data_IF_785305869570
#
_entry.id   IF_785305869570
#
_cell.length_a   1.000
_cell.length_b   1.000
_cell.length_c   1.000
_cell.angle_alpha   90.00
_cell.angle_beta   90.00
_cell.angle_gamma   90.00
#
_symmetry.space_group_name_H-M   'P 1'
#
loop_
_entity.id
_entity.type
_entity.pdbx_description
1 polymer ?
#
# COMPACT_ATOMS: atom_id res chain seq x y z
N UNK A 1 34.17 15.08 62.17
CA UNK A 1 33.74 15.09 61.33
C UNK A 1 32.36 15.44 61.68
N UNK A 2 31.88 17.01 61.18
CA UNK A 2 30.83 17.92 61.43
C UNK A 2 29.16 17.00 60.71
N UNK A 3 28.35 17.04 61.65
CA UNK A 3 27.09 16.39 60.85
C UNK A 3 26.98 17.16 59.49
N UNK A 4 27.32 18.63 59.21
CA UNK A 4 27.19 18.90 57.54
C UNK A 4 28.49 18.43 56.84
N UNK A 5 29.69 17.67 57.14
CA UNK A 5 30.55 17.77 56.29
C UNK A 5 30.58 15.55 56.26
N UNK A 6 29.74 15.49 57.05
CA UNK A 6 29.13 13.86 56.68
C UNK A 6 28.19 14.13 55.58
N UNK A 7 27.47 15.17 56.04
CA UNK A 7 26.16 15.10 54.84
C UNK A 7 26.45 15.76 53.37
N UNK A 8 27.42 16.74 53.40
CA UNK A 8 28.00 17.15 52.23
C UNK A 8 28.92 15.64 51.55
N UNK A 9 29.28 14.40 52.17
CA UNK A 9 30.24 13.74 51.83
C UNK A 9 29.35 12.54 51.23
N UNK A 10 28.28 12.27 51.87
CA UNK A 10 27.12 11.55 51.30
C UNK A 10 26.32 12.05 50.17
N UNK A 11 25.84 13.19 50.06
CA UNK A 11 25.90 13.79 48.99
C UNK A 11 27.02 13.78 47.31
N UNK A 12 27.77 13.64 47.64
CA UNK A 12 29.13 14.13 47.16
C UNK A 12 29.22 12.58 46.43
N UNK A 13 29.13 11.57 47.60
CA UNK A 13 28.95 10.34 46.80
C UNK A 13 28.14 9.76 46.05
N UNK A 14 26.89 9.95 46.32
CA UNK A 14 25.44 10.12 45.43
C UNK A 14 25.33 10.67 44.15
N UNK A 15 25.88 11.63 44.48
CA UNK A 15 26.29 13.10 43.26
C UNK A 15 26.96 11.66 41.75
N UNK A 16 28.37 11.53 42.55
CA UNK A 16 29.65 10.91 41.70
C UNK A 16 28.88 9.72 41.44
N UNK A 17 28.24 8.80 41.93
CA UNK A 17 27.24 7.29 41.55
C UNK A 17 26.21 7.59 40.56
N UNK A 18 25.83 8.27 40.85
CA UNK A 18 24.77 8.98 39.58
C UNK A 18 25.46 9.40 38.38
N UNK A 19 26.32 10.38 38.50
CA UNK A 19 27.46 10.23 37.18
C UNK A 19 28.07 9.34 36.28
N UNK A 20 27.70 8.13 37.19
CA UNK A 20 29.28 7.13 36.74
C UNK A 20 27.80 6.47 36.12
N UNK A 21 26.75 5.98 36.48
CA UNK A 21 25.25 5.23 36.15
C UNK A 21 25.13 6.26 34.51
N UNK A 22 24.89 7.56 34.80
CA UNK A 22 24.59 8.07 33.22
C UNK A 22 25.42 8.20 32.30
N UNK A 23 27.21 7.84 32.88
CA UNK A 23 28.05 8.01 31.83
C UNK A 23 28.35 6.29 31.13
N UNK A 24 27.88 5.47 32.08
CA UNK A 24 28.12 4.11 31.61
C UNK A 24 26.66 3.92 30.66
N UNK A 25 25.40 4.54 30.63
CA UNK A 25 24.44 4.37 30.22
C UNK A 25 24.63 4.97 28.59
N UNK A 26 25.37 6.07 29.03
CA UNK A 26 25.77 7.34 27.45
C UNK A 26 26.41 6.10 26.56
N UNK A 27 27.73 5.59 27.32
CA UNK A 27 28.57 4.87 26.60
C UNK A 27 28.29 3.54 26.03
N UNK A 28 26.66 2.77 27.44
CA UNK A 28 26.91 1.65 26.71
C UNK A 28 24.90 1.47 26.43
N UNK A 29 24.66 1.96 25.66
CA UNK A 29 22.93 2.20 25.86
C UNK A 29 22.39 1.10 25.31
N UNK A 30 21.12 0.80 26.24
CA UNK A 30 20.23 -0.67 25.88
C UNK A 30 20.43 -1.16 24.81
N UNK A 31 19.99 -0.51 23.74
CA UNK A 31 19.92 -1.09 22.24
C UNK A 31 20.78 -1.64 21.81
N UNK A 32 22.15 -1.34 22.07
CA UNK A 32 24.06 -2.68 21.79
C UNK A 32 23.59 -3.46 21.97
N UNK A 33 22.56 -4.07 23.12
CA UNK A 33 22.12 -5.43 23.51
C UNK A 33 21.89 -6.53 21.73
N UNK A 34 20.87 -5.87 21.14
CA UNK A 34 20.37 -6.30 20.20
C UNK A 34 21.08 -6.38 19.15
N UNK A 35 22.14 -5.47 18.84
CA UNK A 35 22.49 -5.71 17.46
C UNK A 35 23.82 -6.56 18.20
N UNK A 36 24.50 -6.30 19.20
CA UNK A 36 25.72 -7.57 19.69
C UNK A 36 24.68 -9.18 19.41
N UNK A 37 23.26 -9.09 20.17
CA UNK A 37 22.87 -10.15 20.00
C UNK A 37 23.30 -10.97 18.43
N UNK A 38 22.29 -10.52 17.49
CA UNK A 38 22.42 -10.46 16.17
C UNK A 38 23.29 -10.85 15.28
N UNK A 39 24.50 -9.69 15.60
CA UNK A 39 25.56 -10.36 15.00
C UNK A 39 26.42 -11.37 15.26
N UNK A 40 26.69 -11.55 16.40
CA UNK A 40 26.98 -12.87 17.24
C UNK A 40 25.92 -13.67 16.76
N UNK A 41 24.72 -14.00 16.78
CA UNK A 41 24.01 -15.60 15.74
C UNK A 41 24.24 -15.29 14.46
N UNK A 42 24.63 -14.38 13.68
CA UNK A 42 24.96 -14.66 12.23
C UNK A 42 26.21 -14.84 11.92
N UNK A 43 27.13 -14.24 12.80
CA UNK A 43 28.74 -15.08 12.81
C UNK A 43 28.30 -16.24 12.79
N UNK A 44 27.92 -17.00 13.95
CA UNK A 44 27.56 -18.51 14.18
C UNK A 44 26.86 -19.26 12.71
N UNK A 45 26.05 -18.45 12.52
CA UNK A 45 25.50 -19.38 11.07
C UNK A 45 26.30 -19.04 10.16
N UNK A 46 26.90 -18.17 9.80
CA UNK A 46 28.46 -17.57 8.85
C UNK A 46 29.57 -18.70 8.84
N UNK A 47 29.78 -18.73 10.00
CA UNK A 47 30.80 -19.76 10.25
C UNK A 47 30.58 -21.30 10.25
N UNK A 48 29.30 -22.01 10.42
CA UNK A 48 28.79 -22.92 10.25
C UNK A 48 28.68 -23.15 8.29
N UNK A 49 28.12 -22.00 7.81
CA UNK A 49 28.30 -21.87 6.62
C UNK A 49 29.90 -22.04 5.66
N UNK A 50 30.95 -21.41 6.01
CA UNK A 50 32.13 -21.11 6.12
C UNK A 50 32.69 -22.81 6.20
N UNK A 51 32.75 -23.51 7.06
CA UNK A 51 33.23 -24.61 7.27
C UNK A 51 32.80 -25.65 6.48
N UNK A 52 31.37 -26.17 6.14
CA UNK A 52 30.73 -26.55 4.71
C UNK A 52 31.05 -26.69 3.58
N UNK A 53 31.24 -24.91 3.21
CA UNK A 53 31.29 -24.60 1.73
C UNK A 53 32.82 -25.43 1.25
N UNK A 54 32.76 -26.00 -0.53
CA UNK A 54 33.91 -26.82 -1.12
C UNK A 54 34.40 -25.39 -1.73
N UNK A 55 33.35 -24.64 -2.23
CA UNK A 55 33.99 -23.64 -3.69
C UNK A 55 34.70 -22.69 -2.61
N UNK A 56 36.15 -22.40 -3.58
CA UNK A 56 37.07 -20.92 -3.17
C UNK A 56 36.45 -19.84 -3.49
N UNK A 57 35.94 -19.20 -4.24
CA UNK A 57 34.63 -18.02 -4.30
C UNK A 57 33.74 -17.99 -3.38
N UNK A 58 32.94 -19.16 -2.54
CA UNK A 58 32.11 -19.18 -1.76
C UNK A 58 33.17 -18.70 -0.16
N UNK A 59 33.94 -19.77 -0.16
CA UNK A 59 34.69 -19.25 1.43
C UNK A 59 35.50 -18.18 1.03
N UNK A 60 35.90 -17.46 0.28
CA UNK A 60 36.27 -16.33 0.04
C UNK A 60 34.77 -14.74 0.41
N UNK A 61 34.25 -15.16 -0.19
CA UNK A 61 32.56 -14.24 0.43
C UNK A 61 32.63 -14.50 1.56
N UNK A 62 32.48 -15.71 2.02
CA UNK A 62 31.79 -15.89 3.37
C UNK A 62 32.94 -15.86 4.65
N UNK A 63 34.08 -15.29 4.07
CA UNK A 63 35.24 -15.13 5.23
C UNK A 63 35.17 -13.42 5.17
N UNK A 64 34.89 -12.80 4.35
CA UNK A 64 34.62 -11.30 4.36
C UNK A 64 33.79 -11.07 5.07
N UNK A 65 32.55 -12.04 5.00
CA UNK A 65 31.18 -11.47 6.00
C UNK A 65 31.66 -11.85 7.16
N UNK A 66 32.11 -12.79 7.36
CA UNK A 66 32.56 -13.68 9.04
C UNK A 66 33.29 -12.52 9.46
N UNK A 67 34.23 -11.45 8.82
CA UNK A 67 35.19 -10.89 9.18
C UNK A 67 34.55 -9.10 9.85
N UNK A 68 33.51 -8.89 9.05
CA UNK A 68 32.43 -7.99 9.16
C UNK A 68 31.39 -8.16 10.44
N UNK A 69 30.86 -9.45 10.49
CA UNK A 69 30.34 -9.89 11.60
C UNK A 69 31.12 -10.22 12.69
N UNK A 70 32.15 -10.47 13.13
CA UNK A 70 32.53 -10.66 14.01
C UNK A 70 33.26 -9.30 14.78
N UNK A 71 33.38 -8.00 13.67
CA UNK A 71 34.21 -6.87 14.28
C UNK A 71 33.11 -6.09 13.78
N UNK A 72 31.75 -6.12 14.20
CA UNK A 72 30.19 -4.95 13.39
C UNK A 72 30.59 -3.27 13.82
N UNK A 73 30.01 -2.64 13.41
CA UNK A 73 30.19 -1.12 13.88
C UNK A 73 28.20 -1.44 14.74
N UNK A 74 28.63 -1.08 15.75
CA UNK A 74 27.42 -0.55 15.94
C UNK A 74 26.70 0.91 16.10
N UNK A 75 25.98 1.37 15.45
CA UNK A 75 24.69 2.57 15.16
C UNK A 75 23.78 2.57 15.16
N UNK A 76 23.03 3.69 15.65
CA UNK A 76 21.69 4.44 15.26
C UNK A 76 21.87 4.02 14.21
N UNK A 77 20.08 3.07 13.66
CA UNK A 77 19.66 2.91 12.63
C UNK A 77 18.66 3.82 12.63
N UNK A 78 18.39 4.95 11.39
CA UNK A 78 17.00 5.83 11.18
C UNK A 78 16.65 5.76 9.97
N UNK A 79 15.58 5.97 9.87
CA UNK A 79 14.52 5.98 8.27
C UNK A 79 14.12 7.57 8.72
N UNK A 80 14.24 8.25 7.63
CA UNK A 80 13.68 9.61 7.89
C UNK A 80 12.48 9.40 7.04
N UNK A 81 11.36 9.60 7.36
CA UNK A 81 10.30 9.53 6.75
C UNK A 81 10.17 10.91 5.99
N UNK A 82 10.01 10.95 4.56
CA UNK A 82 9.97 11.79 3.71
C UNK A 82 8.77 12.50 3.06
N UNK A 83 7.89 13.34 3.59
CA UNK A 83 6.54 13.59 3.28
C UNK A 83 6.46 14.54 2.24
N UNK A 84 5.41 15.28 1.43
CA UNK A 84 5.66 16.28 0.31
C UNK A 84 6.27 17.29 0.71
N UNK A 85 6.47 17.99 1.78
CA UNK A 85 7.18 19.20 2.51
C UNK A 85 8.54 18.90 2.17
N UNK A 86 8.71 18.05 2.28
CA UNK A 86 10.24 17.55 2.35
C UNK A 86 10.62 17.23 1.19
N UNK A 87 10.44 16.53 0.22
CA UNK A 87 10.79 16.33 -1.46
C UNK A 87 10.70 17.82 -2.28
N UNK A 88 9.44 18.54 -1.43
CA UNK A 88 9.48 19.82 -2.78
C UNK A 88 10.61 20.99 -2.09
N UNK A 89 11.14 21.21 -0.68
CA UNK A 89 12.06 22.08 -0.05
C UNK A 89 13.38 21.58 0.09
N UNK A 90 13.57 20.48 -0.33
CA UNK A 90 14.96 19.29 0.08
C UNK A 90 15.13 19.39 1.68
N UNK A 91 14.37 19.75 2.79
CA UNK A 91 14.04 19.51 3.99
C UNK A 91 14.37 18.06 4.49
N UNK A 92 14.63 17.92 5.67
CA UNK A 92 14.26 16.55 6.65
C UNK A 92 12.98 16.52 6.64
N UNK A 93 12.53 15.67 6.55
CA UNK A 93 11.19 14.72 7.03
C UNK A 93 11.15 14.89 8.39
N UNK A 94 10.13 15.75 9.09
CA UNK A 94 9.64 16.06 10.64
C UNK A 94 9.70 14.47 11.57
N UNK A 95 9.05 13.30 10.83
CA UNK A 95 8.79 12.37 10.94
C UNK A 95 10.11 11.45 11.39
N UNK A 96 10.60 10.62 12.54
CA UNK A 96 12.11 9.83 11.76
C UNK A 96 11.69 8.19 12.87
N UNK A 97 11.86 7.00 12.47
CA UNK A 97 11.87 6.37 12.22
C UNK A 97 13.11 5.34 12.82
N UNK A 98 13.35 5.02 14.11
CA UNK A 98 14.38 4.13 14.84
C UNK A 98 14.16 2.89 15.09
N UNK A 99 12.90 2.10 14.43
CA UNK A 99 12.86 0.58 14.93
C UNK A 99 13.89 0.14 14.88
N UNK A 100 14.73 0.01 13.65
CA UNK A 100 15.57 -0.57 12.93
C UNK A 100 16.58 -0.70 13.69
N UNK A 101 16.84 0.31 14.85
CA UNK A 101 18.30 0.12 15.69
C UNK A 101 18.24 -1.11 16.46
N UNK A 102 17.51 -1.68 16.71
CA UNK A 102 16.82 -2.82 17.83
C UNK A 102 16.85 -4.17 16.38
N UNK A 103 15.92 -3.88 15.49
CA UNK A 103 14.97 -4.53 15.01
C UNK A 103 16.34 -4.58 14.02
N UNK A 104 17.38 -5.25 13.94
CA UNK A 104 18.37 -5.16 12.75
C UNK A 104 18.23 -6.18 11.24
N UNK A 105 17.27 -7.41 11.54
CA UNK A 105 17.35 -8.39 10.88
C UNK A 105 16.59 -7.95 9.72
N UNK A 106 17.04 -7.30 8.31
CA UNK A 106 16.51 -6.63 7.54
C UNK A 106 15.85 -7.58 6.35
N UNK A 107 16.47 -8.75 6.30
CA UNK A 107 16.00 -9.89 5.46
C UNK A 107 14.89 -10.78 6.18
N UNK A 108 14.42 -11.02 7.19
CA UNK A 108 13.72 -11.07 8.19
C UNK A 108 12.05 -10.20 8.20
N UNK A 109 12.72 -8.69 8.17
CA UNK A 109 11.53 -7.96 7.96
C UNK A 109 10.89 -7.83 6.36
N UNK A 110 12.13 -7.81 5.66
CA UNK A 110 11.45 -8.01 3.92
C UNK A 110 10.16 -8.93 3.68
N UNK A 111 10.60 -9.84 4.27
CA UNK A 111 9.68 -11.62 4.37
C UNK A 111 8.49 -11.29 5.03
N UNK A 112 8.75 -10.79 6.10
CA UNK A 112 7.27 -10.64 6.97
C UNK A 112 6.34 -9.42 6.21
N UNK A 113 6.89 -8.31 5.71
CA UNK A 113 6.26 -7.47 4.66
C UNK A 113 5.57 -7.40 3.59
N UNK A 114 4.55 -7.03 2.97
CA UNK A 114 4.04 -6.65 1.79
C UNK A 114 5.35 -5.76 0.79
N UNK A 115 5.55 -6.13 -0.42
CA UNK A 115 6.58 -5.27 -1.01
C UNK A 115 6.16 -4.30 -1.47
N UNK A 116 4.57 -3.90 -1.38
CA UNK A 116 4.39 -2.35 -1.88
C UNK A 116 4.32 -1.80 -0.57
N UNK A 117 5.12 -1.91 0.79
CA UNK A 117 5.23 -1.26 1.79
C UNK A 117 6.66 -1.36 2.19
N UNK A 118 7.71 -1.16 1.54
CA UNK A 118 9.07 -0.78 1.95
C UNK A 118 9.37 0.04 3.67
N UNK A 119 9.94 -0.79 3.87
CA UNK A 119 9.88 0.19 5.76
C UNK A 119 11.38 1.19 5.93
N UNK A 120 11.68 1.18 4.63
CA UNK A 120 12.73 2.43 4.45
C UNK A 120 12.16 3.24 3.69
N UNK A 121 10.84 3.51 3.33
CA UNK A 121 10.07 4.56 2.86
C UNK A 121 9.06 4.94 3.74
N UNK A 122 8.69 3.83 4.12
CA UNK A 122 7.01 3.65 5.05
C UNK A 122 7.45 4.40 6.59
N UNK A 123 8.68 3.46 7.18
CA UNK A 123 8.81 3.15 8.20
C UNK A 123 7.88 2.10 9.14
N UNK A 124 8.26 1.98 10.45
CA UNK A 124 7.34 0.64 10.96
C UNK A 124 6.50 1.38 12.00
N UNK A 125 6.71 2.41 12.18
CA UNK A 125 5.27 3.12 13.07
C UNK A 125 3.69 3.49 12.55
N UNK A 126 4.24 4.06 11.00
CA UNK A 126 3.17 3.92 10.09
C UNK A 126 2.16 3.02 10.37
N UNK A 127 2.69 1.52 10.47
CA UNK A 127 1.81 0.49 10.66
C UNK A 127 1.48 0.04 12.00
N UNK A 128 2.73 0.43 12.92
CA UNK A 128 2.70 -0.42 14.23
C UNK A 128 2.09 0.53 15.19
N UNK A 129 2.33 1.84 14.89
CA UNK A 129 2.32 3.13 15.63
C UNK A 129 3.40 3.04 17.01
N UNK A 130 3.61 3.58 18.37
CA UNK A 130 4.40 3.48 19.15
C UNK A 130 5.45 4.80 18.81
N UNK A 131 6.44 4.56 19.15
CA UNK A 131 7.45 6.03 19.59
C UNK A 131 8.39 5.90 18.79
N UNK A 132 8.25 6.06 17.36
CA UNK A 132 9.43 5.59 16.31
C UNK A 132 10.82 6.16 16.96
N UNK A 133 10.64 7.52 17.59
CA UNK A 133 12.17 8.47 17.59
C UNK A 133 13.11 7.79 19.19
N UNK A 134 12.37 6.93 19.62
CA UNK A 134 12.95 6.12 20.85
C UNK A 134 13.76 5.06 20.38
N UNK A 135 14.88 5.41 21.51
CA UNK A 135 15.92 4.01 21.38
C UNK A 135 15.55 3.16 22.85
N UNK A 136 14.80 3.81 23.70
CA UNK A 136 14.17 3.16 24.88
C UNK A 136 13.10 2.20 24.67
N UNK A 137 13.48 0.93 24.95
CA UNK A 137 12.02 -0.21 24.41
C UNK A 137 10.93 0.36 24.76
N UNK A 138 10.62 0.40 26.40
CA UNK A 138 9.51 0.97 26.59
C UNK A 138 8.96 1.94 25.65
N UNK A 139 9.10 3.15 25.92
CA UNK A 139 8.99 4.27 25.35
C UNK A 139 8.77 4.01 23.92
N UNK A 140 9.26 3.38 23.10
CA UNK A 140 9.31 2.90 21.60
C UNK A 140 8.77 1.85 21.59
N UNK A 141 7.63 1.46 22.70
CA UNK A 141 6.48 0.25 21.98
C UNK A 141 5.43 0.79 23.10
N UNK A 142 5.48 2.11 23.36
CA UNK A 142 4.24 3.01 24.15
C UNK A 142 3.29 3.05 23.10
N UNK A 143 2.46 2.61 23.19
CA UNK A 143 0.99 2.69 21.89
C UNK A 143 1.26 2.14 20.86
N UNK A 144 2.22 1.05 21.04
CA UNK A 144 2.39 0.14 19.72
C UNK A 144 1.56 -0.86 19.22
N UNK A 145 1.18 -1.34 18.24
CA UNK A 145 0.36 -2.50 17.71
C UNK A 145 1.45 -3.29 17.16
N UNK A 146 1.55 -4.44 18.00
CA UNK A 146 2.60 -5.79 17.44
C UNK A 146 2.19 -6.98 16.51
N UNK A 147 1.10 -6.81 16.66
CA UNK A 147 0.22 -8.41 15.95
C UNK A 147 -0.62 -7.11 14.59
N UNK A 148 -0.96 -8.28 13.25
CA UNK A 148 -2.02 -7.54 12.65
C UNK A 148 -3.65 -7.63 13.41
N UNK A 149 -3.92 -8.30 14.00
CA UNK A 149 -5.37 -8.09 14.72
C UNK A 149 -5.02 -7.17 15.65
N UNK A 150 -3.88 -6.78 16.29
CA UNK A 150 -3.93 -5.46 17.64
C UNK A 150 -4.16 -4.42 16.21
N UNK A 151 -2.94 -4.26 15.34
CA UNK A 151 -3.69 -2.99 14.36
C UNK A 151 -4.81 -3.11 13.79
N UNK A 152 -5.83 -4.08 13.52
CA UNK A 152 -7.06 -4.73 13.28
C UNK A 152 -7.99 -3.84 14.24
N UNK A 153 -7.48 -3.61 15.57
CA UNK A 153 -8.47 -3.14 16.57
C UNK A 153 -8.56 -1.35 16.55
N UNK A 154 -7.05 -0.28 15.90
CA UNK A 154 -7.88 0.80 15.60
C UNK A 154 -8.91 1.02 14.68
N UNK A 155 -9.33 0.15 14.03
CA UNK A 155 -10.13 0.32 12.92
C UNK A 155 -11.32 0.88 13.94
N UNK A 156 -11.68 1.66 14.40
CA UNK A 156 -12.68 1.81 15.02
C UNK A 156 -13.91 3.14 14.53
N UNK A 157 -13.35 3.89 13.49
CA UNK A 157 -13.92 4.33 12.65
C UNK A 157 -13.69 4.87 11.15
N UNK A 158 -14.25 5.22 10.42
CA UNK A 158 -13.66 5.52 8.70
C UNK A 158 -12.32 6.59 8.77
N UNK A 159 -13.03 7.13 9.83
CA UNK A 159 -11.45 8.42 10.36
C UNK A 159 -10.29 7.94 10.16
N UNK A 160 -10.08 7.12 11.11
CA UNK A 160 -8.70 6.15 10.91
C UNK A 160 -8.09 5.75 10.20
N UNK A 161 -8.51 5.41 9.16
CA UNK A 161 -8.39 4.43 8.17
C UNK A 161 -8.29 5.59 7.07
N UNK A 162 -8.99 7.00 7.17
CA UNK A 162 -8.29 7.54 6.16
C UNK A 162 -7.08 8.65 6.71
N UNK A 163 -7.32 9.02 7.43
CA UNK A 163 -5.31 9.49 8.62
C UNK A 163 -4.67 8.91 8.01
N UNK A 164 -4.76 6.97 8.18
CA UNK A 164 -3.52 6.05 7.76
C UNK A 164 -3.04 6.38 6.23
N UNK A 165 -4.36 6.39 4.93
CA UNK A 165 -4.39 6.54 4.07
C UNK A 165 -3.50 7.43 3.78
N UNK A 166 -4.07 8.93 4.17
CA UNK A 166 -3.33 10.10 3.99
C UNK A 166 -2.02 10.29 4.63
N UNK A 167 -1.26 9.44 5.46
CA UNK A 167 -0.23 9.48 5.91
C UNK A 167 0.49 8.53 4.71
N UNK A 168 0.21 7.38 4.67
CA UNK A 168 1.19 7.00 3.72
C UNK A 168 0.80 7.82 2.21
N UNK A 169 -0.01 8.13 1.44
CA UNK A 169 0.07 9.52 0.67
C UNK A 169 1.24 10.19 0.68
N UNK A 170 1.17 11.03 1.78
CA UNK A 170 2.30 11.77 2.29
C UNK A 170 3.33 11.49 1.56
N UNK A 171 4.12 9.81 2.56
CA UNK A 171 5.19 9.40 2.52
C UNK A 171 5.50 8.86 1.16
N UNK A 172 4.68 8.77 0.34
CA UNK A 172 4.81 8.46 -1.05
C UNK A 172 5.82 9.27 -2.08
N UNK A 173 6.85 8.49 -2.20
CA UNK A 173 7.39 9.39 -3.40
C UNK A 173 6.81 10.12 -4.59
N UNK A 174 6.88 11.08 -5.22
CA UNK A 174 6.46 11.66 -6.14
C UNK A 174 6.65 10.86 -7.40
N UNK A 175 5.65 10.31 -7.90
CA UNK A 175 5.87 9.41 -9.05
C UNK A 175 6.01 10.22 -10.52
N UNK A 176 6.99 10.59 -10.58
CA UNK A 176 8.13 11.16 -12.07
C UNK A 176 7.26 10.98 -13.26
N UNK A 177 6.45 9.85 -13.52
CA UNK A 177 5.69 9.87 -14.99
C UNK A 177 4.20 9.87 -14.68
N UNK A 178 3.51 11.25 -14.89
CA UNK A 178 2.25 11.30 -14.64
C UNK A 178 1.12 10.49 -15.61
N UNK A 179 1.41 9.41 -16.38
CA UNK A 179 1.19 8.48 -16.93
C UNK A 179 1.18 6.98 -16.59
N UNK A 180 2.12 6.78 -15.34
CA UNK A 180 1.97 5.37 -14.05
C UNK A 180 0.73 5.65 -13.74
N UNK A 181 -0.22 4.47 -14.04
CA UNK A 181 -1.60 4.84 -12.88
C UNK A 181 -0.96 3.89 -11.52
N UNK A 182 -1.31 5.34 -10.80
CA UNK A 182 -1.98 5.25 -9.41
C UNK A 182 -1.82 4.18 -8.55
N UNK A 183 -0.21 3.08 -8.97
CA UNK A 183 -0.39 2.31 -7.98
C UNK A 183 0.31 2.86 -6.26
N UNK A 184 0.97 3.78 -6.70
CA UNK A 184 1.74 4.36 -5.67
C UNK A 184 0.48 5.73 -5.18
N UNK A 185 -0.21 5.51 -4.29
CA UNK A 185 -1.05 6.85 -4.44
C UNK A 185 -2.77 6.19 -4.08
N UNK A 186 -3.42 4.73 -4.78
CA UNK A 186 -4.40 4.36 -4.81
C UNK A 186 -4.72 3.55 -3.29
N UNK A 187 -4.48 4.37 -1.95
CA UNK A 187 -4.36 3.24 -0.86
C UNK A 187 -5.61 2.58 -0.48
N UNK A 188 -6.90 2.94 -1.55
CA UNK A 188 -8.24 2.65 -0.92
C UNK A 188 -8.54 0.65 -1.13
N UNK A 189 -7.47 0.32 -2.12
CA UNK A 189 -7.53 -1.48 -1.91
C UNK A 189 -6.93 -1.80 -0.94
N UNK A 190 -6.05 -0.80 0.22
CA UNK A 190 -5.58 -1.36 1.93
C UNK A 190 -6.09 -1.40 2.62
N UNK A 191 -6.66 -2.23 3.71
CA UNK A 191 -6.93 -2.24 5.59
C UNK A 191 -5.96 -1.79 5.99
N UNK A 192 -6.09 -1.35 7.19
CA UNK A 192 -5.35 -0.66 8.40
C UNK A 192 -4.21 -1.44 8.67
N UNK A 193 -4.20 -2.35 8.36
CA UNK A 193 -2.61 -3.05 8.73
C UNK A 193 -1.98 -3.11 7.30
N UNK A 194 -2.03 -2.78 6.06
CA UNK A 194 -1.41 -2.22 5.11
C UNK A 194 -1.72 -3.25 3.77
N UNK A 195 -2.60 -4.68 4.15
CA UNK A 195 -2.76 -5.59 3.30
C UNK A 195 -4.13 -5.08 2.59
N UNK A 196 -3.74 -5.51 1.53
CA UNK A 196 -4.91 -5.91 0.38
C UNK A 196 -5.96 -5.81 1.06
N UNK A 197 -7.14 -5.08 1.01
CA UNK A 197 -8.65 -5.35 1.21
C UNK A 197 -8.44 -6.69 0.60
N UNK A 198 -9.91 -7.03 1.22
CA UNK A 198 -10.97 -8.46 0.83
C UNK A 198 -12.24 -8.25 -0.47
N UNK A 199 -12.18 -8.28 -1.37
CA UNK A 199 -13.32 -8.15 -2.52
C UNK A 199 -14.20 -9.23 -1.74
N UNK A 200 -15.17 -8.72 -1.27
CA UNK A 200 -16.42 -9.65 -0.34
C UNK A 200 -17.09 -10.37 -1.45
N UNK A 201 -17.54 -9.42 -2.76
CA UNK A 201 -18.17 -9.96 -3.52
C UNK A 201 -19.70 -9.55 -3.96
N UNK A 202 -20.46 -9.03 -4.81
CA UNK A 202 -21.54 -7.94 -5.14
C UNK A 202 -22.63 -8.59 -4.22
N UNK A 203 -22.76 -10.20 -3.91
CA UNK A 203 -24.17 -10.72 -3.37
C UNK A 203 -24.17 -10.76 -2.17
N UNK A 204 -22.77 -10.27 -1.50
CA UNK A 204 -22.90 -9.19 0.21
C UNK A 204 -23.45 -8.05 -0.12
N UNK A 205 -23.39 -7.43 -0.85
CA UNK A 205 -23.99 -5.99 -1.01
C UNK A 205 -25.23 -5.99 -1.54
N UNK A 206 -26.15 -6.94 -2.10
CA UNK A 206 -27.12 -6.84 -2.72
C UNK A 206 -28.29 -7.45 -1.73
N UNK A 207 -27.30 -8.41 -1.18
CA UNK A 207 -28.65 -8.86 0.25
C UNK A 207 -29.42 -7.66 1.28
N UNK A 208 -28.56 -6.45 1.45
CA UNK A 208 -28.99 -4.95 1.64
C UNK A 208 -29.95 -4.08 0.89
N UNK A 209 -28.59 -4.10 -0.24
CA UNK A 209 -29.10 -2.73 -1.02
C UNK A 209 -30.00 -3.26 -2.13
N UNK A 210 -30.55 -4.33 -2.25
CA UNK A 210 -31.77 -4.75 -2.83
C UNK A 210 -33.06 -4.43 -2.08
N UNK A 211 -33.03 -3.95 -0.97
CA UNK A 211 -34.06 -2.87 -0.39
C UNK A 211 -34.11 -2.06 -0.01
N UNK A 212 -32.86 -1.95 0.40
CA UNK A 212 -32.22 0.31 0.68
C UNK A 212 -31.70 0.92 -0.21
N UNK A 213 -31.55 0.41 -1.45
CA UNK A 213 -30.90 1.16 -2.36
C UNK A 213 -31.50 0.52 -3.42
N UNK A 214 -32.98 0.21 -3.75
CA UNK A 214 -33.21 -0.79 -4.68
C UNK A 214 -32.86 -0.33 -6.35
N UNK A 215 -33.13 1.12 -6.43
CA UNK A 215 -32.85 1.35 -7.57
C UNK A 215 -31.85 1.26 -8.20
N UNK A 216 -30.55 1.42 -7.58
CA UNK A 216 -29.64 1.41 -7.53
C UNK A 216 -28.67 0.13 -8.22
N UNK A 217 -29.47 -0.93 -7.37
CA UNK A 217 -28.67 -2.41 -7.41
C UNK A 217 -29.91 -2.30 -8.65
N UNK A 218 -31.37 -2.55 -8.90
CA UNK A 218 -32.16 -2.35 -10.07
C UNK A 218 -31.50 -2.12 -11.18
N UNK A 219 -30.53 -0.73 -11.58
CA UNK A 219 -30.15 -0.05 -12.91
C UNK A 219 -29.09 -0.87 -12.78
N UNK A 220 -28.20 -1.39 -11.62
CA UNK A 220 -26.71 -2.16 -11.68
C UNK A 220 -27.20 -3.55 -12.40
N UNK A 221 -28.37 -3.99 -11.74
CA UNK A 221 -28.75 -5.43 -12.91
C UNK A 221 -29.25 -5.56 -14.05
N UNK A 222 -29.84 -4.15 -14.55
CA UNK A 222 -30.33 -4.39 -15.84
C UNK A 222 -29.51 -3.96 -17.13
N UNK A 223 -27.98 -3.20 -16.51
CA UNK A 223 -27.22 -2.53 -17.61
C UNK A 223 -25.77 -3.84 -17.31
N UNK A 224 -25.88 -4.74 -16.13
CA UNK A 224 -25.22 -5.42 -15.85
C UNK A 224 -23.56 -5.16 -16.00
N UNK A 225 -22.96 -4.10 -16.27
CA UNK A 225 -21.45 -3.49 -17.12
C UNK A 225 -21.37 -4.90 -17.60
N UNK A 226 -21.97 -5.64 -18.79
CA UNK A 226 -21.47 -7.13 -19.20
C UNK A 226 -20.39 -6.74 -20.20
N UNK A 227 -19.84 -5.75 -19.96
CA UNK A 227 -18.33 -5.32 -21.01
C UNK A 227 -17.45 -6.68 -21.31
N UNK A 228 -17.73 -7.69 -20.37
CA UNK A 228 -16.41 -8.49 -20.73
C UNK A 228 -17.58 -9.53 -21.54
N UNK A 229 -18.58 -9.96 -21.51
CA UNK A 229 -19.23 -10.30 -22.50
C UNK A 229 -19.38 -10.55 -23.82
N UNK A 230 -18.79 -9.14 -23.50
CA UNK A 230 -18.88 -8.17 -25.41
C UNK A 230 -17.29 -8.18 -26.21
N UNK A 231 -16.47 -7.99 -24.89
CA UNK A 231 -15.08 -8.28 -25.15
C UNK A 231 -14.36 -10.28 -25.34
N UNK A 232 -15.30 -10.82 -24.72
CA UNK A 232 -15.20 -12.08 -24.97
C UNK A 232 -15.50 -12.69 -26.30
N UNK A 233 -16.52 -12.02 -27.26
CA UNK A 233 -16.83 -12.09 -28.35
C UNK A 233 -16.32 -11.82 -29.03
N UNK A 234 -15.39 -10.76 -28.72
CA UNK A 234 -14.70 -9.46 -30.08
C UNK A 234 -13.77 -10.57 -30.46
N UNK A 235 -13.19 -10.42 -31.94
CA UNK A 235 -12.07 -11.55 -32.87
C UNK A 235 -10.86 -11.14 -31.73
N UNK A 236 -10.26 -10.14 -31.33
CA UNK A 236 -8.95 -9.41 -31.03
C UNK A 236 -9.05 -10.28 -30.19
N UNK A 237 -9.90 -10.89 -28.90
CA UNK A 237 -10.16 -11.43 -27.69
C UNK A 237 -9.95 -12.85 -28.14
N UNK A 238 -10.79 -13.44 -29.05
CA UNK A 238 -10.62 -14.81 -29.82
C UNK A 238 -9.30 -15.13 -30.28
N UNK A 239 -8.98 -14.19 -31.07
CA UNK A 239 -7.69 -14.54 -31.84
C UNK A 239 -6.27 -14.60 -30.96
N UNK A 240 -6.71 -13.59 -29.42
CA UNK A 240 -5.56 -13.37 -28.74
C UNK A 240 -4.65 -14.63 -27.70
N UNK A 241 -3.78 -14.60 -27.52
CA UNK A 241 -3.37 -15.73 -26.42
C UNK A 241 -3.55 -15.21 -24.91
N UNK A 242 -3.10 -15.54 -23.85
CA UNK A 242 -3.33 -15.64 -22.61
C UNK A 242 -3.38 -14.22 -21.97
N UNK A 243 -2.02 -13.92 -22.73
CA UNK A 243 -1.65 -12.59 -22.41
C UNK A 243 -1.82 -11.09 -22.54
N UNK A 244 -2.52 -11.28 -23.94
CA UNK A 244 -3.57 -10.60 -24.45
C UNK A 244 -4.63 -10.41 -24.11
N UNK A 245 -5.47 -11.60 -23.36
CA UNK A 245 -6.69 -11.38 -22.56
C UNK A 245 -6.58 -10.79 -21.40
N UNK A 246 -5.31 -10.98 -20.55
CA UNK A 246 -5.07 -10.21 -19.24
C UNK A 246 -5.29 -9.12 -19.41
N UNK A 247 -4.39 -8.15 -20.38
CA UNK A 247 -4.79 -7.48 -20.68
C UNK A 247 -6.39 -6.29 -20.79
N UNK A 248 -7.17 -7.39 -21.28
CA UNK A 248 -8.86 -7.08 -21.08
C UNK A 248 -9.12 -7.10 -19.44
N UNK A 249 -8.60 -7.73 -18.61
CA UNK A 249 -9.16 -8.43 -17.56
C UNK A 249 -8.76 -6.76 -16.48
N UNK A 250 -7.58 -6.18 -16.44
CA UNK A 250 -7.59 -5.14 -16.17
C UNK A 250 -8.67 -4.15 -15.83
N UNK A 251 -9.94 -4.05 -16.88
CA UNK A 251 -10.58 -3.11 -16.86
C UNK A 251 -12.38 -3.95 -17.10
N UNK A 252 -12.00 -5.35 -17.47
CA UNK A 252 -13.61 -5.71 -17.62
C UNK A 252 -13.73 -6.86 -16.49
N UNK A 253 -12.77 -7.12 -15.20
CA UNK A 253 -13.37 -7.65 -14.39
C UNK A 253 -13.11 -6.95 -13.05
N UNK A 254 -13.90 -7.62 -11.80
CA UNK A 254 -13.18 -7.02 -10.35
C UNK A 254 -12.59 -7.36 -9.44
N UNK A 255 -11.21 -6.36 -9.26
CA UNK A 255 -10.19 -6.69 -8.25
C UNK A 255 -9.04 -7.87 -9.04
N UNK A 256 -8.68 -6.98 -9.98
CA UNK A 256 -7.84 -7.54 -11.19
C UNK A 256 -6.22 -7.47 -10.36
N UNK A 257 -5.54 -8.98 -10.13
CA UNK A 257 -4.10 -8.50 -9.46
C UNK A 257 -3.41 -8.80 -10.54
N UNK A 258 -2.67 -7.60 -11.36
CA UNK A 258 -1.34 -8.12 -12.08
C UNK A 258 -0.59 -9.18 -11.97
N UNK A 259 -0.26 -9.49 -10.92
CA UNK A 259 1.41 -10.50 -10.43
C UNK A 259 0.31 -11.72 -10.50
N UNK A 260 -0.49 -12.22 -9.77
CA UNK A 260 -1.19 -13.60 -9.94
C UNK A 260 -2.26 -13.85 -11.54
N UNK A 261 -2.61 -12.59 -12.18
CA UNK A 261 -3.27 -12.40 -13.24
C UNK A 261 -4.52 -13.36 -12.82
N UNK A 262 -5.50 -13.10 -11.41
CA UNK A 262 -6.82 -13.29 -10.99
C UNK A 262 -7.81 -12.21 -10.81
N UNK A 263 -8.98 -12.79 -11.01
CA UNK A 263 -9.96 -11.64 -10.43
C UNK A 263 -10.70 -12.17 -9.57
N UNK A 264 -11.47 -10.98 -8.70
CA UNK A 264 -12.67 -11.40 -7.73
C UNK A 264 -13.76 -11.56 -8.16
N UNK A 265 -14.11 -11.07 -9.16
CA UNK A 265 -15.38 -11.21 -9.60
C UNK A 265 -15.29 -10.84 -11.26
N UNK A 266 -16.40 -12.04 -12.00
CA UNK A 266 -15.98 -11.86 -13.17
C UNK A 266 -17.24 -10.41 -13.63
N UNK A 267 -16.95 -9.46 -14.74
CA UNK A 267 -17.34 -7.87 -15.33
C UNK A 267 -16.88 -7.10 -14.30
N UNK A 268 -17.42 -5.83 -14.67
CA UNK A 268 -17.55 -4.45 -13.55
C UNK A 268 -18.37 -4.68 -13.12
N UNK A 269 -18.62 -4.50 -11.17
CA UNK A 269 -19.42 -5.52 -10.10
C UNK A 269 -19.34 -3.95 -9.14
N UNK A 270 -19.96 -4.26 -8.00
CA UNK A 270 -20.17 -3.43 -7.29
C UNK A 270 -18.41 -2.50 -6.81
N UNK A 271 -17.58 -3.38 -6.33
CA UNK A 271 -16.28 -3.15 -6.15
C UNK A 271 -15.46 -2.89 -6.62
N UNK A 272 -15.49 -2.59 -8.09
CA UNK A 272 -15.06 -1.93 -9.20
C UNK A 272 -14.89 -0.11 -9.07
N UNK A 273 -16.05 0.17 -8.77
CA UNK A 273 -15.97 1.05 -8.43
C UNK A 273 -16.22 1.43 -6.96
N UNK A 274 -16.72 1.40 -5.95
CA UNK A 274 -16.35 1.32 -4.39
C UNK A 274 -15.39 1.07 -3.79
N UNK A 275 -14.41 -0.02 -4.16
CA UNK A 275 -13.18 -0.62 -3.78
C UNK A 275 -13.48 -2.25 -3.17
N UNK A 276 -12.58 -2.39 -2.22
CA UNK A 276 -12.84 -4.15 -2.18
C UNK A 276 -13.78 -3.51 -0.65
N UNK A 277 -14.55 -4.47 -0.31
CA UNK A 277 -15.74 -4.40 1.13
C UNK A 277 -15.35 -4.82 1.84
N UNK A 278 -13.89 -5.68 2.48
CA UNK A 278 -13.60 -5.95 3.82
C UNK A 278 -13.98 -5.34 4.46
N UNK A 279 -13.83 -3.51 4.41
CA UNK A 279 -13.63 -2.83 5.73
C UNK A 279 -14.99 -1.44 5.73
N UNK A 280 -15.88 -1.67 4.72
CA UNK A 280 -16.94 -0.91 4.66
C UNK A 280 -17.90 -1.74 5.14
N UNK A 281 -18.06 -3.63 4.50
CA UNK A 281 -18.80 -4.30 4.84
C UNK A 281 -18.79 -4.73 6.85
N UNK A 282 -17.80 -4.81 6.90
CA UNK A 282 -17.73 -4.85 7.93
C UNK A 282 -18.37 -4.01 9.00
N UNK A 283 -18.01 -2.56 8.95
CA UNK A 283 -18.34 -1.59 9.72
C UNK A 283 -20.43 -1.39 9.70
N UNK A 284 -20.83 -1.66 8.57
CA UNK A 284 -22.29 -2.29 8.11
C UNK A 284 -22.59 -3.39 9.44
N UNK A 285 -21.51 -4.72 9.19
CA UNK A 285 -22.06 -5.91 10.18
C UNK A 285 -22.40 -5.05 11.56
N UNK A 286 -21.64 -4.56 12.14
CA UNK A 286 -21.34 -4.04 13.46
C UNK A 286 -21.84 -2.63 13.68
N UNK A 287 -23.13 -2.35 12.81
CA UNK A 287 -24.12 -1.58 13.30
C UNK A 287 -23.43 0.15 12.91
N UNK A 288 -22.23 0.00 12.33
CA UNK A 288 -21.80 1.49 12.34
C UNK A 288 -21.69 1.29 10.48
N UNK A 289 -23.10 1.27 9.96
CA UNK A 289 -23.05 1.12 8.74
C UNK A 289 -22.71 2.95 7.72
N UNK A 290 -22.62 4.32 8.95
CA UNK A 290 -22.35 5.26 8.35
C UNK A 290 -20.77 5.85 8.30
N UNK A 291 -20.12 4.55 8.50
CA UNK A 291 -18.54 4.63 8.87
C UNK A 291 -18.33 3.72 7.19
N UNK A 292 -18.93 2.74 7.67
CA UNK A 292 -18.17 2.06 6.22
C UNK A 292 -18.85 2.76 5.03
N UNK A 293 -20.09 3.45 4.85
CA UNK A 293 -20.79 4.57 3.71
C UNK A 293 -19.28 5.54 3.39
N UNK A 294 -19.42 6.15 4.58
CA UNK A 294 -18.10 7.34 4.33
C UNK A 294 -16.77 6.76 3.18
N UNK A 295 -15.98 5.48 3.81
CA UNK A 295 -15.22 4.78 3.30
C UNK A 295 -16.17 4.41 0.97
N UNK A 296 -17.08 3.66 1.58
CA UNK A 296 -17.67 3.17 -0.10
C UNK A 296 -17.42 4.46 -0.75
N UNK A 297 -17.70 5.34 -0.51
CA UNK A 297 -17.86 7.31 -1.35
C UNK A 297 -16.94 7.56 -2.04
N UNK A 298 -15.71 6.99 -1.37
CA UNK A 298 -14.10 7.86 -1.55
C UNK A 298 -13.77 7.09 -3.07
N UNK A 299 -14.33 6.38 -3.80
CA UNK A 299 -13.91 6.00 -5.21
C UNK A 299 -14.94 6.38 -6.28
N UNK A 300 -15.93 7.38 -5.68
CA UNK A 300 -17.33 8.13 -6.47
C UNK A 300 -17.00 8.78 -7.21
N UNK A 301 -17.64 9.45 -8.63
CA UNK A 301 -17.35 10.68 -8.37
C UNK A 301 -17.33 11.67 -8.04
N UNK A 302 -16.33 12.46 -8.57
CA UNK A 302 -15.82 13.83 -7.93
C UNK A 302 -15.17 14.27 -6.38
N UNK A 303 -14.82 12.82 -6.04
CA UNK A 303 -13.72 12.57 -5.57
C UNK A 303 -12.48 12.30 -6.01
N UNK A 304 -11.23 12.98 -5.22
CA UNK A 304 -10.20 12.47 -5.54
C UNK A 304 -9.69 11.55 -6.44
N UNK A 305 -10.41 10.14 -6.21
CA UNK A 305 -10.32 8.63 -6.78
C UNK A 305 -11.40 8.66 -7.27
N UNK A 306 -11.29 9.02 -8.55
CA UNK A 306 -11.99 8.59 -10.01
C UNK A 306 -11.86 7.30 -10.45
N UNK A 307 -13.12 6.50 -10.00
CA UNK A 307 -13.27 5.31 -10.62
C UNK A 307 -13.40 4.66 -12.34
N UNK A 308 -13.40 5.95 -12.94
CA UNK A 308 -13.88 5.80 -14.35
C UNK A 308 -12.79 6.10 -14.74
N UNK A 309 -11.57 7.02 -14.56
CA UNK A 309 -10.27 7.08 -15.49
C UNK A 309 -9.28 6.05 -15.49
N UNK A 310 -9.25 5.25 -14.82
CA UNK A 310 -8.29 4.05 -14.90
C UNK A 310 -8.81 2.86 -16.06
N UNK A 311 -10.39 2.88 -16.46
CA UNK A 311 -10.66 2.23 -17.21
C UNK A 311 -10.89 2.63 -18.58
N UNK A 312 -11.09 3.99 -18.74
CA UNK A 312 -11.89 4.87 -20.11
C UNK A 312 -10.39 5.71 -19.85
N UNK A 313 -9.72 5.17 -20.66
CA UNK A 313 -8.05 5.97 -20.95
C UNK A 313 -8.13 5.39 -21.88
N UNK A 314 -8.15 6.83 -23.27
CA UNK A 314 -7.53 6.60 -24.30
C UNK A 314 -6.81 5.18 -25.28
N UNK A 315 -5.60 5.01 -24.00
CA UNK A 315 -4.84 4.24 -24.18
C UNK A 315 -4.50 2.99 -24.19
N UNK A 316 -5.91 2.42 -23.32
CA UNK A 316 -6.96 1.40 -22.61
C UNK A 316 -7.15 0.56 -23.77
N UNK A 317 -7.17 0.91 -25.37
CA UNK A 317 -7.68 0.10 -26.19
C UNK A 317 -6.63 0.35 -27.65
N UNK A 318 -5.41 0.65 -27.35
CA UNK A 318 -4.70 0.69 -27.82
C UNK A 318 -3.94 -0.35 -29.15
N UNK A 319 -3.71 -1.94 -28.27
CA UNK A 319 -3.53 -2.80 -28.35
C UNK A 319 -4.97 -3.24 -29.29
N UNK A 320 -5.59 -2.96 -29.59
CA UNK A 320 -6.90 -3.06 -30.61
C UNK A 320 -7.09 -2.39 -31.38
N UNK A 321 -6.96 -1.40 -31.62
CA UNK A 321 -6.49 -0.22 -32.66
C UNK A 321 -5.57 -1.02 -33.73
N UNK A 322 -4.74 -1.60 -33.01
CA UNK A 322 -3.32 -2.00 -33.95
C UNK A 322 -4.03 -3.17 -34.75
N UNK A 323 -4.68 -3.85 -33.92
CA UNK A 323 -5.09 -5.44 -34.32
C UNK A 323 -6.56 -4.97 -35.63
N UNK A 324 -7.11 -4.05 -35.50
CA UNK A 324 -8.04 -4.17 -36.26
C UNK A 324 -7.77 -3.18 -37.56
N UNK A 325 -6.75 -2.25 -37.06
CA UNK A 325 -6.43 -2.12 -38.41
C UNK A 325 -5.31 -2.54 -39.38
N UNK A 326 -4.56 -3.47 -38.76
CA UNK A 326 -3.65 -4.75 -39.88
C UNK A 326 -4.64 -4.96 -40.14
N UNK A 327 -5.49 -5.70 -39.89
CA UNK A 327 -6.63 -7.26 -40.77
C UNK A 327 -8.03 -6.54 -41.33
N UNK A 328 -8.33 -4.92 -41.64
CA UNK A 328 -8.92 -4.37 -42.40
C UNK A 328 -10.32 -4.63 -42.21
N UNK A 329 -10.21 -5.11 -40.87
CA UNK A 329 -11.91 -5.60 -40.31
C UNK A 329 -12.79 -4.28 -40.19
N UNK A 330 -14.26 -4.11 -39.85
CA UNK A 330 -14.80 -3.25 -39.87
C UNK A 330 -14.97 -2.71 -38.05
N UNK A 331 -15.03 -1.62 -38.01
CA UNK A 331 -14.71 -0.77 -36.80
C UNK A 331 -16.43 -0.70 -35.87
N UNK A 332 -17.01 -1.69 -36.62
CA UNK A 332 -18.10 -1.60 -35.74
C UNK A 332 -17.79 -2.02 -33.68
N UNK A 333 -17.18 -2.80 -34.33
CA UNK A 333 -16.19 -3.41 -32.44
C UNK A 333 -15.74 -2.16 -31.71
N UNK A 334 -15.67 -1.01 -31.86
CA UNK A 334 -15.07 0.05 -31.33
C UNK A 334 -16.28 0.81 -30.92
N UNK A 335 -17.57 0.81 -31.62
CA UNK A 335 -18.43 1.79 -31.35
C UNK A 335 -19.63 0.85 -31.24
N UNK A 336 -20.22 -0.08 -29.74
CA UNK A 336 -21.45 -0.59 -29.57
C UNK A 336 -22.60 0.02 -30.32
N UNK A 337 -23.33 -0.63 -30.77
CA UNK A 337 -24.50 -0.07 -31.46
C UNK A 337 -25.59 0.80 -30.58
N UNK A 338 -25.16 0.44 -28.84
CA UNK A 338 -25.92 1.15 -27.74
C UNK A 338 -25.50 2.37 -26.91
N UNK A 339 -24.29 2.94 -27.35
CA UNK A 339 -23.72 4.24 -26.74
C UNK A 339 -24.50 5.25 -27.16
N UNK A 340 -25.70 5.16 -27.82
CA UNK A 340 -26.69 6.42 -27.62
C UNK A 340 -27.28 6.58 -26.55
N UNK A 341 -26.64 7.75 -25.64
CA UNK A 341 -27.31 8.15 -24.64
C UNK A 341 -28.99 8.33 -24.61
N UNK A 342 -30.12 7.70 -23.68
CA UNK A 342 -31.21 7.42 -23.47
C UNK A 342 -31.58 9.30 -23.67
N UNK A 343 -32.12 9.93 -24.79
CA UNK A 343 -32.46 10.57 -25.37
C UNK A 343 -32.86 11.70 -24.06
N UNK A 344 -31.95 12.99 -23.80
CA UNK A 344 -32.12 13.74 -22.67
C UNK A 344 -31.90 14.93 -24.28
N UNK A 345 -33.45 15.82 -23.94
CA UNK A 345 -33.50 16.59 -25.25
C UNK A 345 -32.21 17.77 -25.49
N UNK A 346 -31.09 17.17 -25.33
CA UNK A 346 -29.95 18.17 -25.26
C UNK A 346 -29.36 17.91 -27.03
N UNK A 347 -29.45 16.49 -27.85
CA UNK A 347 -29.16 16.00 -28.89
C UNK A 347 -29.39 16.58 -30.24
N UNK A 348 -30.05 17.61 -30.05
CA UNK A 348 -31.26 18.20 -30.95
C UNK A 348 -29.76 19.66 -31.38
N UNK A 349 -29.18 19.98 -30.58
CA UNK A 349 -28.36 21.45 -30.52
C UNK A 349 -27.02 20.94 -30.94
N UNK A 350 -26.31 19.85 -30.21
CA UNK A 350 -25.15 19.91 -30.79
C UNK A 350 -24.75 18.71 -32.14
N UNK A 351 -25.72 18.61 -32.83
CA UNK A 351 -25.64 17.99 -34.27
C UNK A 351 -25.47 18.92 -35.45
N UNK A 352 -25.44 20.33 -35.06
CA UNK A 352 -25.03 21.76 -35.82
C UNK A 352 -23.53 21.67 -35.17
N UNK A 353 -23.14 21.47 -34.31
CA UNK A 353 -21.15 21.81 -34.16
C UNK A 353 -20.40 20.66 -34.65
N UNK A 354 -20.77 19.56 -34.82
CA UNK A 354 -19.91 18.05 -34.88
C UNK A 354 -19.75 18.36 -36.50
N UNK A 355 -19.94 18.87 -37.20
CA UNK A 355 -19.82 19.53 -38.65
C UNK A 355 -18.29 20.10 -38.60
N UNK A 356 -17.56 20.90 -37.74
CA UNK A 356 -16.22 21.22 -37.30
C UNK A 356 -15.04 20.80 -36.92
N UNK A 357 -15.28 19.53 -37.16
CA UNK A 357 -13.71 18.61 -36.61
C UNK A 357 -13.45 18.49 -37.59
N UNK A 358 -12.28 18.60 -38.23
CA UNK A 358 -11.52 18.05 -39.55
C UNK A 358 -11.05 16.54 -39.46
N UNK A 359 -11.16 16.34 -40.38
CA UNK A 359 -10.99 14.65 -40.89
C UNK A 359 -9.11 14.65 -40.89
N UNK A 360 -8.97 14.07 -40.38
CA UNK A 360 -7.78 13.27 -40.13
C UNK A 360 -7.59 12.88 -41.38
N UNK A 361 -6.27 12.82 -42.18
CA UNK A 361 -6.16 11.95 -43.29
C UNK A 361 -5.24 10.74 -43.04
#
# INVERSE_FOLDING_TARGET
MSVQGAVFFVLSALFLFITTLWINEEFNPEWIKYQKKYYEEQALKTEKEYEVSTTVKEKELLGKKLAFLKNPVYEVKQIFLKGISTWAERENGDKVDRCMTCHIDEEELRTSHPEEFPFDIYGCSVCHEGNGRSLDEELAHEGMYYARRDMQLRLTSAETLFEFWDELAELTPEERDPNQRIGMGNFRIFNITGDKAIYVGSKKCIKCHEGLTYPHVERWLRIKFKSLDLVKKAPDYIAGDEEYRKQCFKCHTTGYDEVTGEYSEEGVTCEACHGPGEVYSYFMEIGKASQGQKIAKVGTYGTPYNACGPCHDTRGHEMRVKFFQVRAVSDEWFFPQHTTPYKTSLSEKVISASNLLPKIH
#
